data_IF_426419381703
#
_entry.id   IF_426419381703
#
_cell.length_a   1.000
_cell.length_b   1.000
_cell.length_c   1.000
_cell.angle_alpha   90.00
_cell.angle_beta   90.00
_cell.angle_gamma   90.00
#
_symmetry.space_group_name_H-M   'P 1'
#
loop_
_entity.id
_entity.type
_entity.pdbx_description
1 polymer ?
#
# COMPACT_ATOMS: atom_id res chain seq x y z
N UNK A 1 -20.38 12.24 -12.30
CA UNK A 1 -19.56 13.17 -11.63
C UNK A 1 -18.52 12.87 -11.43
N UNK A 2 -17.19 12.83 -11.75
CA UNK A 2 -15.94 12.58 -11.43
C UNK A 2 -15.58 13.02 -10.28
N UNK A 3 -14.75 12.28 -9.13
CA UNK A 3 -14.31 12.58 -7.56
C UNK A 3 -12.75 12.00 -7.70
N UNK A 4 -12.45 11.78 -6.60
CA UNK A 4 -10.83 11.73 -6.15
C UNK A 4 -11.02 11.13 -4.94
N UNK A 5 -10.32 10.08 -4.67
CA UNK A 5 -10.13 9.83 -3.09
C UNK A 5 -9.21 11.03 -2.13
N UNK A 6 -9.50 11.23 -1.41
CA UNK A 6 -8.84 12.21 -0.22
C UNK A 6 -8.67 11.33 1.23
N UNK A 7 -7.60 11.82 1.85
CA UNK A 7 -6.93 11.09 3.43
C UNK A 7 -7.12 12.49 4.37
N UNK A 8 -7.16 12.60 5.11
CA UNK A 8 -6.74 13.14 6.07
C UNK A 8 -6.05 12.84 7.48
N UNK A 9 -4.72 13.66 7.67
CA UNK A 9 -3.83 13.34 8.84
C UNK A 9 -4.15 13.49 9.89
N UNK A 10 -4.43 12.40 10.98
CA UNK A 10 -6.06 12.65 11.81
C UNK A 10 -4.60 13.65 13.20
N UNK A 11 -3.58 13.40 13.23
CA UNK A 11 -2.86 14.30 14.37
C UNK A 11 -2.42 15.13 13.52
N UNK A 12 -2.12 16.50 14.03
CA UNK A 12 -1.45 18.07 14.17
C UNK A 12 0.30 17.93 13.86
N UNK A 13 0.85 16.40 14.62
CA UNK A 13 2.02 17.04 14.81
C UNK A 13 2.52 15.62 13.94
N UNK A 14 1.53 14.77 12.93
CA UNK A 14 2.28 13.75 11.98
C UNK A 14 2.52 14.50 10.74
N UNK A 15 3.24 14.28 10.08
CA UNK A 15 3.62 14.91 8.40
C UNK A 15 2.19 14.32 7.75
N UNK A 16 1.85 15.17 7.08
CA UNK A 16 1.77 14.71 4.90
C UNK A 16 1.82 13.17 5.18
N UNK A 17 0.40 12.34 4.63
CA UNK A 17 1.27 11.41 4.18
C UNK A 17 2.15 11.42 2.21
N UNK A 18 1.84 12.80 1.79
CA UNK A 18 2.09 12.93 0.98
C UNK A 18 3.15 14.30 1.00
N UNK A 19 4.19 13.91 1.43
CA UNK A 19 5.22 15.89 1.54
C UNK A 19 6.00 15.82 0.07
N UNK A 20 5.85 16.86 -0.57
CA UNK A 20 6.21 17.42 -1.49
C UNK A 20 8.12 16.24 -1.70
N UNK A 21 7.97 16.12 -3.20
CA UNK A 21 9.39 15.11 -3.48
C UNK A 21 10.05 16.66 -3.83
N UNK A 22 10.93 17.17 -3.42
CA UNK A 22 12.34 18.15 -3.64
C UNK A 22 12.76 17.66 -5.24
N UNK A 23 12.77 18.03 -6.15
CA UNK A 23 13.51 17.63 -7.15
C UNK A 23 15.04 18.59 -7.02
N UNK A 24 15.20 18.96 -6.22
CA UNK A 24 17.00 19.16 -6.11
C UNK A 24 17.64 17.70 -5.73
N UNK A 25 17.99 17.76 -7.09
CA UNK A 25 19.08 17.12 -7.68
C UNK A 25 20.29 16.80 -6.44
N UNK A 26 20.39 15.55 -6.08
CA UNK A 26 21.71 15.70 -5.07
C UNK A 26 23.23 15.92 -6.11
N UNK A 27 23.78 17.26 -5.20
CA UNK A 27 24.76 17.48 -6.02
C UNK A 27 25.79 16.40 -4.91
N UNK A 28 26.12 15.18 -5.85
CA UNK A 28 27.40 14.68 -5.23
C UNK A 28 28.76 15.55 -5.14
N UNK A 29 28.82 16.05 -4.07
CA UNK A 29 30.41 16.59 -3.85
C UNK A 29 31.77 15.68 -4.69
N UNK A 30 32.26 16.14 -5.63
CA UNK A 30 32.87 15.45 -6.12
C UNK A 30 34.63 15.93 -5.80
N UNK A 31 35.09 14.79 -4.85
CA UNK A 31 36.72 14.96 -5.46
C UNK A 31 36.73 13.41 -5.44
N UNK A 32 37.55 13.37 -6.68
CA UNK A 32 37.92 11.90 -7.16
C UNK A 32 39.27 11.47 -7.30
N UNK A 33 39.70 10.27 -7.75
CA UNK A 33 39.49 9.15 -7.73
C UNK A 33 40.76 8.03 -7.53
N UNK A 34 41.27 7.04 -6.59
CA UNK A 34 41.88 5.66 -6.73
C UNK A 34 41.28 4.66 -6.42
N UNK A 35 41.99 3.36 -6.64
CA UNK A 35 41.88 2.51 -7.60
C UNK A 35 42.20 1.30 -6.89
N UNK A 36 42.36 -0.11 -7.71
CA UNK A 36 42.25 -1.47 -7.87
C UNK A 36 41.38 -1.89 -7.32
N UNK A 37 41.22 -3.57 -7.46
CA UNK A 37 41.37 -4.24 -8.36
C UNK A 37 40.47 -5.73 -8.67
N UNK A 38 40.37 -6.19 -9.57
CA UNK A 38 39.62 -7.21 -9.70
C UNK A 38 39.69 -8.25 -9.26
N UNK A 39 39.54 -9.89 -9.42
CA UNK A 39 39.96 -11.05 -9.27
C UNK A 39 39.80 -11.53 -8.27
N UNK A 40 39.92 -13.08 -7.83
CA UNK A 40 39.27 -14.18 -8.53
C UNK A 40 38.89 -15.39 -7.22
N UNK A 41 37.95 -16.46 -8.02
CA UNK A 41 38.04 -17.41 -7.78
C UNK A 41 38.44 -18.60 -6.22
N UNK A 42 37.24 -19.46 -6.30
CA UNK A 42 37.79 -21.21 -5.35
C UNK A 42 36.34 -21.23 -4.23
N UNK A 43 35.39 -22.15 -4.46
CA UNK A 43 35.88 -23.52 -4.70
C UNK A 43 36.62 -24.48 -2.95
N UNK A 44 36.56 -25.27 -2.88
CA UNK A 44 35.35 -26.56 -2.42
C UNK A 44 36.20 -27.33 -1.02
N UNK A 45 35.48 -28.00 -0.77
CA UNK A 45 33.90 -28.51 -0.47
C UNK A 45 33.63 -29.70 0.87
N UNK A 46 32.36 -29.86 0.89
CA UNK A 46 32.54 -31.13 1.63
C UNK A 46 32.86 -30.92 3.18
N UNK A 47 32.06 -31.73 4.27
CA UNK A 47 31.53 -32.86 4.71
C UNK A 47 30.73 -33.16 5.97
N UNK A 48 30.01 -33.54 6.50
CA UNK A 48 29.84 -35.12 7.35
C UNK A 48 29.20 -33.92 8.97
N UNK A 49 27.33 -34.45 9.10
CA UNK A 49 27.42 -35.12 9.76
C UNK A 49 26.87 -35.39 11.58
N UNK A 50 25.83 -35.05 11.30
CA UNK A 50 24.73 -35.71 11.82
C UNK A 50 24.54 -35.88 14.09
N UNK A 51 24.11 -35.45 14.54
CA UNK A 51 23.17 -36.13 15.43
C UNK A 51 22.21 -35.14 16.17
N UNK A 52 21.07 -35.70 16.56
CA UNK A 52 19.76 -35.75 17.36
C UNK A 52 19.77 -34.64 18.40
N UNK A 53 18.72 -34.26 18.13
CA UNK A 53 17.95 -34.36 19.79
C UNK A 53 17.96 -34.06 20.89
N UNK A 54 17.82 -32.89 21.64
CA UNK A 54 17.16 -32.81 22.67
C UNK A 54 16.09 -31.76 22.88
N UNK A 55 14.99 -31.46 22.57
CA UNK A 55 14.12 -31.05 22.90
C UNK A 55 13.43 -30.63 24.44
N UNK A 56 13.73 -29.89 24.76
CA UNK A 56 12.98 -30.02 26.14
C UNK A 56 13.65 -28.22 27.41
N UNK A 57 12.33 -27.72 27.91
CA UNK A 57 13.64 -26.75 29.10
C UNK A 57 13.60 -24.98 28.61
N UNK A 58 12.71 -24.76 27.98
CA UNK A 58 12.64 -23.19 28.02
C UNK A 58 10.91 -22.51 28.22
N UNK A 59 10.44 -23.41 29.12
CA UNK A 59 8.51 -23.05 29.21
C UNK A 59 8.53 -22.37 30.59
N UNK A 60 10.07 -21.57 30.87
CA UNK A 60 9.85 -20.85 32.55
C UNK A 60 10.02 -19.71 32.01
N UNK A 61 10.03 -18.61 31.58
CA UNK A 61 10.70 -17.39 31.18
C UNK A 61 9.39 -16.37 30.66
N UNK A 62 8.21 -16.87 30.31
CA UNK A 62 6.94 -16.04 29.79
C UNK A 62 6.27 -15.00 30.76
N UNK A 63 6.50 -14.90 31.68
CA UNK A 63 5.76 -14.30 32.98
C UNK A 63 5.98 -13.08 33.24
N UNK A 64 7.89 -12.82 32.51
CA UNK A 64 8.25 -11.37 32.69
C UNK A 64 8.01 -10.17 31.86
N UNK A 65 7.66 -10.85 30.62
CA UNK A 65 7.03 -10.16 29.30
C UNK A 65 6.42 -8.60 29.06
N UNK A 66 5.18 -8.83 30.12
CA UNK A 66 4.14 -7.84 30.47
C UNK A 66 5.01 -6.97 31.41
N UNK A 67 5.25 -6.32 31.18
CA UNK A 67 6.38 -4.72 31.07
C UNK A 67 5.49 -4.23 30.11
N UNK A 68 4.32 -2.94 30.60
CA UNK A 68 3.46 -2.70 29.95
C UNK A 68 4.29 -1.30 28.63
N UNK A 69 3.75 -2.32 27.62
CA UNK A 69 3.94 -0.69 26.18
C UNK A 69 2.76 -0.01 26.58
N UNK A 70 3.96 1.14 26.95
CA UNK A 70 3.08 2.30 26.97
C UNK A 70 2.02 2.54 25.94
N UNK A 71 0.82 2.29 25.93
CA UNK A 71 0.07 2.43 24.66
C UNK A 71 -0.16 4.34 24.44
N UNK A 72 0.80 4.31 23.29
CA UNK A 72 0.21 5.58 22.77
C UNK A 72 -0.74 6.21 22.78
N UNK A 73 -1.11 7.49 23.21
CA UNK A 73 -2.32 7.87 23.78
C UNK A 73 -3.14 7.98 22.38
N UNK A 74 -4.07 7.48 22.43
CA UNK A 74 -4.61 8.08 21.35
C UNK A 74 -5.63 9.22 21.03
N UNK A 75 -5.42 10.36 20.20
CA UNK A 75 -5.43 11.49 20.40
C UNK A 75 -6.15 11.75 18.78
N UNK A 76 -6.70 12.43 18.19
CA UNK A 76 -7.20 13.02 17.05
C UNK A 76 -7.47 14.64 17.55
N UNK A 77 -6.91 15.57 16.49
CA UNK A 77 -6.64 16.71 16.54
C UNK A 77 -7.58 16.93 15.23
N UNK A 78 -8.95 18.01 15.74
CA UNK A 78 -9.91 18.39 14.49
C UNK A 78 -9.54 19.65 13.95
N UNK A 79 -9.07 20.70 14.97
CA UNK A 79 -8.63 21.88 14.69
C UNK A 79 -8.02 21.79 13.42
N UNK A 80 -8.12 22.80 12.10
CA UNK A 80 -7.88 22.80 11.10
C UNK A 80 -7.39 21.36 10.78
N UNK A 81 -7.98 20.57 10.78
CA UNK A 81 -8.38 18.97 9.93
C UNK A 81 -8.17 19.27 8.49
N UNK A 82 -9.04 20.32 7.89
CA UNK A 82 -9.51 20.94 6.60
C UNK A 82 -8.25 20.82 5.80
N UNK A 83 -6.85 21.72 6.96
CA UNK A 83 -5.84 22.13 5.84
C UNK A 83 -5.00 20.69 5.81
N UNK A 84 -5.77 19.54 6.59
CA UNK A 84 -4.59 18.10 6.74
C UNK A 84 -5.35 16.89 5.40
N UNK A 85 -6.19 17.52 5.08
CA UNK A 85 -6.68 16.82 3.73
C UNK A 85 -6.10 16.91 2.57
N UNK A 86 -5.26 15.48 2.14
CA UNK A 86 -4.88 15.44 0.94
C UNK A 86 -5.29 14.73 -0.45
N UNK A 87 -5.65 14.99 -1.61
CA UNK A 87 -6.01 13.96 -2.48
C UNK A 87 -4.80 13.21 -2.76
N UNK A 88 -5.34 11.90 -3.06
CA UNK A 88 -4.50 10.38 -3.57
C UNK A 88 -3.89 11.20 -5.01
N UNK A 89 -2.52 10.74 -4.70
CA UNK A 89 -1.54 11.24 -6.30
C UNK A 89 -2.46 10.42 -7.45
N UNK A 90 -3.84 10.31 -7.67
CA UNK A 90 -4.19 9.83 -9.14
C UNK A 90 -5.18 10.18 -9.62
N UNK A 91 -5.59 9.50 -10.94
CA UNK A 91 -6.32 10.25 -11.67
C UNK A 91 -8.23 10.65 -11.43
N UNK A 92 -8.56 11.63 -11.69
CA UNK A 92 -9.47 11.26 -11.27
C UNK A 92 -10.70 10.32 -11.99
N UNK A 93 -11.83 9.79 -11.21
CA UNK A 93 -12.79 9.04 -11.58
C UNK A 93 -14.21 8.64 -11.59
N UNK A 94 -15.18 7.78 -11.82
CA UNK A 94 -16.24 7.66 -11.22
C UNK A 94 -16.27 6.80 -10.21
N UNK A 95 -16.03 7.19 -8.73
CA UNK A 95 -15.72 6.65 -7.42
C UNK A 95 -16.60 6.08 -7.00
N UNK A 96 -17.00 4.64 -6.61
CA UNK A 96 -18.21 4.20 -5.98
C UNK A 96 -18.34 3.94 -4.35
N UNK A 97 -16.84 3.08 -4.38
CA UNK A 97 -16.50 2.64 -2.95
C UNK A 97 -14.97 2.94 -2.70
N UNK A 98 -14.92 2.94 -1.49
CA UNK A 98 -13.29 3.47 -0.57
C UNK A 98 -13.30 2.11 0.64
N UNK A 99 -12.32 1.82 0.91
CA UNK A 99 -11.92 0.96 2.30
C UNK A 99 -10.41 1.27 2.32
N UNK A 100 -9.75 0.81 3.32
CA UNK A 100 -8.59 1.33 3.48
C UNK A 100 -7.80 0.00 4.97
N UNK A 101 -6.62 -0.76 4.87
CA UNK A 101 -6.15 -1.29 5.56
C UNK A 101 -4.57 -0.97 5.68
N UNK A 102 -4.07 -1.00 6.42
CA UNK A 102 -2.88 -0.68 6.69
C UNK A 102 -2.29 0.17 5.72
N UNK A 103 -1.65 -0.56 4.80
CA UNK A 103 -0.67 0.73 3.90
C UNK A 103 -1.46 0.47 2.57
N UNK A 104 -2.23 0.48 2.67
CA UNK A 104 -3.41 0.22 1.56
C UNK A 104 -4.72 1.07 1.55
N UNK A 105 -5.26 1.75 0.49
CA UNK A 105 -6.01 1.90 0.03
C UNK A 105 -6.80 1.00 -0.85
N UNK A 106 -7.96 0.78 -1.17
CA UNK A 106 -8.81 -0.16 -2.35
C UNK A 106 -10.23 0.57 -2.75
N UNK A 107 -10.26 1.06 -3.98
CA UNK A 107 -11.26 1.73 -4.59
C UNK A 107 -11.67 1.29 -5.53
N UNK A 108 -13.23 1.78 -5.84
CA UNK A 108 -13.89 0.62 -7.14
C UNK A 108 -14.26 2.24 -7.79
N UNK A 109 -13.27 1.95 -9.34
CA UNK A 109 -13.60 2.92 -10.20
C UNK A 109 -15.01 2.28 -11.29
N UNK A 110 -15.66 3.19 -12.28
CA UNK A 110 -16.36 2.80 -12.92
C UNK A 110 -16.18 4.02 -14.22
N UNK A 111 -16.44 3.30 -15.63
CA UNK A 111 -16.14 4.34 -16.74
C UNK A 111 -17.31 5.56 -16.82
N UNK A 112 -16.60 6.27 -16.98
CA UNK A 112 -17.14 7.76 -17.37
C UNK A 112 -17.95 7.67 -18.05
N UNK A 113 -19.62 8.04 -18.13
CA UNK A 113 -20.91 8.08 -18.80
C UNK A 113 -20.57 9.34 -19.68
N UNK A 114 -20.27 9.30 -21.18
CA UNK A 114 -20.91 10.25 -22.38
C UNK A 114 -21.59 9.92 -22.76
N UNK A 115 -22.47 11.07 -23.69
CA UNK A 115 -23.54 11.18 -24.51
C UNK A 115 -24.20 9.82 -25.72
N UNK A 116 -22.83 8.97 -25.91
CA UNK A 116 -23.11 7.75 -26.33
C UNK A 116 -22.57 6.72 -25.79
N UNK A 117 -22.76 6.70 -24.51
CA UNK A 117 -22.58 5.38 -23.69
C UNK A 117 -20.89 5.63 -22.95
N UNK A 118 -20.35 4.73 -22.47
CA UNK A 118 -18.75 4.49 -21.61
C UNK A 118 -17.93 4.99 -22.63
N UNK A 119 -17.16 5.68 -21.91
CA UNK A 119 -15.77 5.49 -22.66
C UNK A 119 -14.85 4.60 -23.26
N UNK A 120 -14.70 3.84 -24.36
CA UNK A 120 -13.82 2.66 -24.69
C UNK A 120 -12.61 2.28 -24.39
N UNK A 121 -12.44 1.26 -23.43
CA UNK A 121 -11.14 0.92 -22.92
C UNK A 121 -11.18 1.01 -21.65
N UNK A 122 -11.94 2.08 -20.48
CA UNK A 122 -12.30 2.02 -19.14
C UNK A 122 -13.78 0.80 -18.84
N UNK A 123 -13.14 0.35 -17.89
CA UNK A 123 -14.14 -1.24 -17.45
C UNK A 123 -14.19 -0.81 -15.58
N UNK A 124 -15.34 -1.03 -14.99
CA UNK A 124 -15.56 -0.95 -13.77
C UNK A 124 -14.38 -2.00 -13.36
N UNK A 125 -13.83 -1.77 -12.27
CA UNK A 125 -12.97 -1.67 -11.47
C UNK A 125 -12.33 -1.42 -10.49
N UNK A 126 -11.82 -2.81 -9.29
CA UNK A 126 -11.38 -2.28 -7.76
C UNK A 126 -9.61 -1.99 -8.25
N UNK A 127 -9.19 -0.68 -7.45
CA UNK A 127 -8.35 -0.27 -7.70
C UNK A 127 -7.50 -0.33 -6.32
N UNK A 128 -6.12 -0.82 -6.54
CA UNK A 128 -5.05 -0.76 -4.84
C UNK A 128 -4.40 0.40 -5.27
N UNK A 129 -4.18 1.17 -4.20
CA UNK A 129 -2.90 2.18 -3.75
C UNK A 129 -2.03 2.08 -3.03
N UNK A 130 -1.00 1.74 -3.19
CA UNK A 130 0.00 1.56 -1.67
C UNK A 130 0.62 2.82 -1.51
N UNK A 131 0.42 3.02 -0.41
CA UNK A 131 1.07 4.54 0.61
C UNK A 131 2.10 4.58 0.54
N UNK A 132 2.72 3.48 0.34
CA UNK A 132 4.69 3.66 0.86
C UNK A 132 5.12 3.57 -0.60
N UNK A 133 4.63 2.80 -1.52
CA UNK A 133 5.37 3.81 -3.22
C UNK A 133 4.79 4.46 -3.48
N UNK A 134 3.70 4.69 -3.49
CA UNK A 134 2.84 5.63 -4.08
C UNK A 134 2.31 5.66 -5.73
N UNK A 135 1.80 3.96 -5.31
CA UNK A 135 1.33 3.56 -6.85
C UNK A 135 0.21 2.81 -6.80
N UNK A 136 -0.78 3.57 -8.16
CA UNK A 136 -1.94 2.47 -8.28
C UNK A 136 -1.66 1.15 -8.83
N UNK A 137 -2.85 0.11 -8.92
CA UNK A 137 -2.30 -0.97 -9.50
C UNK A 137 -4.28 -1.29 -9.59
N UNK A 138 -4.32 -1.47 -11.16
CA UNK A 138 -5.74 -2.50 -10.75
C UNK A 138 -5.74 -3.37 -10.35
N UNK A 139 -6.32 -4.49 -9.73
CA UNK A 139 -6.08 -5.15 -8.68
C UNK A 139 -7.20 -6.46 -9.34
N UNK A 140 -8.35 -5.95 -9.61
CA UNK A 140 -9.66 -6.46 -10.12
C UNK A 140 -10.40 -5.99 -10.96
N UNK A 141 -10.56 -6.65 -12.62
CA UNK A 141 -11.37 -5.80 -13.14
C UNK A 141 -12.96 -6.67 -13.65
N UNK A 142 -13.96 -6.30 -13.87
CA UNK A 142 -15.30 -6.85 -14.26
C UNK A 142 -15.67 -6.52 -12.87
N UNK A 143 -15.41 -5.39 -12.31
CA UNK A 143 -16.40 -5.92 -10.65
C UNK A 143 -17.27 -4.59 -10.64
N UNK A 144 -18.43 -5.30 -9.87
CA UNK A 144 -19.39 -4.21 -9.75
C UNK A 144 -19.59 -3.67 -7.95
N UNK A 145 -19.05 -4.64 -7.08
CA UNK A 145 -18.44 -4.43 -5.82
C UNK A 145 -18.03 -5.38 -5.04
N UNK A 146 -17.35 -4.46 -4.01
CA UNK A 146 -16.40 -5.56 -3.25
C UNK A 146 -16.36 -4.80 -1.80
N UNK A 147 -15.84 -5.59 -0.96
CA UNK A 147 -15.97 -5.39 0.40
C UNK A 147 -14.78 -6.16 1.21
N UNK A 148 -14.15 -5.19 2.09
CA UNK A 148 -12.78 -5.90 2.60
C UNK A 148 -12.94 -6.33 3.87
N UNK A 149 -12.19 -7.33 4.21
CA UNK A 149 -12.42 -8.15 5.76
C UNK A 149 -11.82 -7.02 6.84
N UNK A 150 -12.25 -7.83 7.98
CA UNK A 150 -11.76 -6.46 8.91
C UNK A 150 -10.11 -6.58 9.10
N UNK A 151 -9.90 -7.25 8.99
CA UNK A 151 -8.28 -7.66 8.73
C UNK A 151 -7.71 -7.36 7.76
N UNK A 152 -8.33 -6.99 6.78
CA UNK A 152 -7.28 -5.97 5.57
C UNK A 152 -6.99 -7.22 4.75
N UNK A 153 -7.33 -8.47 4.66
CA UNK A 153 -6.28 -9.52 4.27
C UNK A 153 -7.13 -10.18 3.26
N UNK A 154 -8.39 -9.85 3.09
CA UNK A 154 -9.11 -10.55 1.98
C UNK A 154 -9.96 -9.53 1.43
N UNK A 155 -10.17 -9.75 0.24
CA UNK A 155 -11.45 -9.16 -0.26
C UNK A 155 -12.45 -9.68 -1.01
N UNK A 156 -13.70 -9.72 -0.67
CA UNK A 156 -14.64 -10.34 -1.66
C UNK A 156 -14.97 -9.61 -2.50
N UNK A 157 -15.57 -9.81 -3.75
CA UNK A 157 -15.94 -9.06 -4.88
C UNK A 157 -17.23 -10.06 -5.83
N UNK A 158 -17.67 -8.89 -6.23
CA UNK A 158 -18.90 -9.22 -6.60
C UNK A 158 -18.49 -9.00 -8.63
N UNK A 159 -18.29 -9.79 -9.15
CA UNK A 159 -18.41 -9.76 -10.62
C UNK A 159 -19.48 -8.87 -11.31
N UNK A 160 -18.99 -7.97 -12.33
CA UNK A 160 -20.40 -7.80 -13.22
C UNK A 160 -20.30 -8.91 -14.35
N UNK A 161 -21.34 -8.95 -15.15
CA UNK A 161 -21.45 -9.91 -16.12
C UNK A 161 -20.57 -8.96 -17.46
N UNK A 162 -19.48 -10.09 -18.09
CA UNK A 162 -18.41 -9.72 -18.80
C UNK A 162 -19.25 -9.85 -19.93
N UNK A 163 -19.69 -10.06 -20.62
CA UNK A 163 -20.46 -10.35 -21.84
C UNK A 163 -21.99 -9.63 -21.89
N UNK A 164 -22.37 -8.76 -22.67
CA UNK A 164 -23.72 -8.44 -23.05
C UNK A 164 -24.03 -7.35 -24.13
N UNK A 165 -23.25 -7.37 -24.95
CA UNK A 165 -23.58 -5.91 -25.97
C UNK A 165 -23.14 -6.62 -26.92
N UNK A 166 -24.43 -7.74 -27.28
CA UNK A 166 -24.26 -8.19 -28.94
C UNK A 166 -25.50 -7.76 -29.19
N UNK A 167 -26.19 -7.15 -30.07
CA UNK A 167 -27.90 -7.28 -30.68
C UNK A 167 -27.45 -6.98 -32.09
#
# INVERSE_FOLDING_TARGET
>A
KTTRVYIATLRADEPSPFPPLSDETTVKSEVPPASASATDLAQEDESKGKSKDTDKESEKDQEKSKEKEKKVPFRIDVEGIQQRIVALPTGPGVIRAVAAAKDFIYYSTVPIQGLSGPLPGETPAVQAYDLKERKQKTLIEHVERFALSFDGMKLLYQSGDGEGQGA
#
